data_IF_979143394905
#
_entry.id   IF_979143394905
#
_cell.length_a   1.000
_cell.length_b   1.000
_cell.length_c   1.000
_cell.angle_alpha   90.00
_cell.angle_beta   90.00
_cell.angle_gamma   90.00
#
_symmetry.space_group_name_H-M   'P 1'
#
loop_
_entity.id
_entity.type
_entity.pdbx_description
1 polymer ?
#
# COMPACT_ATOMS: atom_id res chain seq x y z
N UNK A 1 -9.99 -4.50 -33.48
CA UNK A 1 -9.85 -2.87 -32.23
C UNK A 1 -8.41 -3.03 -32.05
N UNK A 2 -8.07 -2.11 -31.65
CA UNK A 2 -6.44 -1.76 -31.64
C UNK A 2 -6.27 -1.99 -29.86
N UNK A 3 -5.23 -2.41 -29.58
CA UNK A 3 -5.07 -2.62 -28.06
C UNK A 3 -4.81 -1.84 -27.06
N UNK A 4 -4.87 -0.74 -27.64
CA UNK A 4 -4.85 0.32 -26.99
C UNK A 4 -6.30 0.96 -26.26
N UNK A 5 -7.32 0.92 -27.22
CA UNK A 5 -8.89 0.73 -26.91
C UNK A 5 -9.36 0.08 -25.48
N UNK A 6 -8.90 -1.22 -25.20
CA UNK A 6 -9.18 -1.97 -24.62
C UNK A 6 -8.59 -2.02 -22.84
N UNK A 7 -7.31 -2.29 -23.14
CA UNK A 7 -6.25 -1.29 -22.65
C UNK A 7 -6.45 -0.02 -21.60
N UNK A 8 -7.20 0.75 -22.21
CA UNK A 8 -7.41 2.63 -21.79
C UNK A 8 -9.17 2.47 -21.47
N UNK A 9 -9.90 1.06 -21.72
CA UNK A 9 -11.17 0.77 -21.03
C UNK A 9 -11.16 -0.06 -19.79
N UNK A 10 -9.62 -1.03 -19.61
CA UNK A 10 -9.46 -1.19 -18.63
C UNK A 10 -9.45 -0.40 -17.08
N UNK A 11 -8.45 0.69 -17.74
CA UNK A 11 -7.79 1.43 -16.59
C UNK A 11 -9.17 2.17 -16.34
N UNK A 12 -10.00 2.81 -17.17
CA UNK A 12 -11.09 4.05 -17.27
C UNK A 12 -11.83 3.07 -15.78
N UNK A 13 -12.75 1.94 -16.09
CA UNK A 13 -13.01 1.20 -15.43
C UNK A 13 -12.12 1.24 -14.11
N UNK A 14 -11.14 0.92 -13.97
CA UNK A 14 -10.80 0.63 -12.40
C UNK A 14 -10.32 2.05 -12.03
N UNK A 15 -10.20 3.10 -12.71
CA UNK A 15 -10.15 4.56 -12.07
C UNK A 15 -11.86 4.76 -11.10
N UNK A 16 -12.12 4.83 -12.36
CA UNK A 16 -13.70 4.64 -11.89
C UNK A 16 -13.82 4.19 -10.65
N UNK A 17 -13.76 3.31 -10.39
CA UNK A 17 -14.24 2.31 -8.93
C UNK A 17 -13.57 2.90 -7.93
N UNK A 18 -12.32 3.12 -8.08
CA UNK A 18 -10.81 3.26 -7.34
C UNK A 18 -11.70 4.85 -6.63
N UNK A 19 -12.40 5.90 -7.49
CA UNK A 19 -12.92 7.09 -7.38
C UNK A 19 -14.04 6.76 -6.57
N UNK A 20 -14.92 5.67 -6.54
CA UNK A 20 -16.07 5.91 -6.28
C UNK A 20 -16.00 5.07 -5.09
N UNK A 21 -14.92 4.09 -4.84
CA UNK A 21 -14.77 4.08 -3.08
C UNK A 21 -14.45 4.96 -2.34
N UNK A 22 -13.11 5.60 -2.87
CA UNK A 22 -12.46 6.99 -1.94
C UNK A 22 -14.07 7.97 -1.17
N UNK A 23 -14.88 8.25 -2.71
CA UNK A 23 -15.81 8.89 -2.33
C UNK A 23 -17.22 8.65 -1.35
N UNK A 24 -17.31 7.18 -1.51
CA UNK A 24 -18.30 6.20 -0.92
C UNK A 24 -17.61 5.98 0.56
N UNK A 25 -16.12 5.71 0.44
CA UNK A 25 -15.73 5.68 1.83
C UNK A 25 -15.52 7.18 2.90
N UNK A 26 -15.41 8.16 2.49
CA UNK A 26 -15.36 9.53 3.19
C UNK A 26 -16.93 9.85 3.06
N UNK A 27 -18.16 9.10 2.62
CA UNK A 27 -19.25 9.35 2.93
C UNK A 27 -19.96 8.43 3.82
N UNK A 28 -19.22 7.90 4.21
CA UNK A 28 -19.79 6.34 5.28
C UNK A 28 -18.94 7.35 6.11
N UNK A 29 -17.75 7.32 6.43
CA UNK A 29 -17.06 8.02 7.44
C UNK A 29 -17.69 8.69 7.94
N UNK A 30 -18.03 10.34 7.34
CA UNK A 30 -18.45 11.31 7.50
C UNK A 30 -19.92 11.45 8.23
N UNK A 31 -20.74 10.60 7.31
CA UNK A 31 -21.74 10.05 8.27
C UNK A 31 -22.03 9.63 9.92
N UNK A 32 -20.96 8.33 9.53
CA UNK A 32 -20.84 7.70 10.77
C UNK A 32 -20.36 8.55 12.12
N UNK A 33 -19.81 9.56 11.97
CA UNK A 33 -19.11 10.82 12.99
C UNK A 33 -20.34 11.48 13.05
N UNK A 34 -21.30 11.91 12.03
CA UNK A 34 -22.11 13.10 11.90
C UNK A 34 -23.28 12.65 12.92
N UNK A 35 -23.74 11.45 11.95
CA UNK A 35 -25.17 10.95 13.32
C UNK A 35 -24.93 10.32 14.37
N UNK A 36 -24.00 10.69 15.05
CA UNK A 36 -23.17 10.21 16.17
C UNK A 36 -22.99 8.56 16.50
N UNK A 37 -22.91 7.50 15.33
CA UNK A 37 -22.99 6.29 15.54
C UNK A 37 -21.43 5.84 15.92
N UNK A 38 -20.11 6.90 15.59
CA UNK A 38 -19.11 6.18 16.63
C UNK A 38 -19.29 6.41 17.65
N UNK A 39 -19.91 7.48 18.56
CA UNK A 39 -19.96 7.22 19.83
C UNK A 39 -21.11 6.55 20.42
N UNK A 40 -22.39 5.97 19.58
CA UNK A 40 -23.15 4.50 20.01
C UNK A 40 -22.40 3.77 20.21
N UNK A 41 -21.26 3.04 19.26
CA UNK A 41 -20.61 2.10 19.35
C UNK A 41 -19.87 2.10 20.23
N UNK A 42 -19.03 3.05 20.66
CA UNK A 42 -17.85 3.21 21.73
C UNK A 42 -18.89 2.71 22.90
N UNK A 43 -19.96 3.82 23.12
CA UNK A 43 -21.00 3.21 24.20
C UNK A 43 -21.07 2.18 24.30
N UNK A 44 -21.57 1.52 23.27
CA UNK A 44 -22.33 0.16 23.34
C UNK A 44 -20.84 -0.97 23.91
N UNK A 45 -19.58 -0.90 23.34
CA UNK A 45 -18.51 -1.82 23.76
C UNK A 45 -18.04 -1.78 24.96
N UNK A 46 -17.73 0.39 25.71
CA UNK A 46 -17.10 0.76 26.62
C UNK A 46 -18.07 -0.21 27.90
N UNK A 47 -19.31 -0.53 27.62
CA UNK A 47 -20.19 -1.39 28.57
C UNK A 47 -19.67 -2.72 28.90
N UNK A 48 -18.67 -3.55 28.07
CA UNK A 48 -18.30 -4.64 28.05
C UNK A 48 -16.69 -4.57 28.79
N UNK A 49 -16.06 -3.64 27.59
CA UNK A 49 -14.84 -3.82 27.87
C UNK A 49 -14.26 -2.62 28.43
N UNK A 50 -13.36 -2.70 29.67
CA UNK A 50 -12.76 -1.56 30.52
C UNK A 50 -11.60 -1.21 30.00
N UNK A 51 -10.85 -2.16 29.15
CA UNK A 51 -9.35 -2.15 28.99
C UNK A 51 -9.49 -0.83 27.54
N UNK A 52 -8.87 0.63 27.79
CA UNK A 52 -9.35 1.28 26.50
C UNK A 52 -8.35 0.49 25.35
N UNK A 53 -7.72 0.09 25.11
CA UNK A 53 -6.70 -0.92 23.94
C UNK A 53 -7.48 -1.97 23.19
N UNK A 54 -7.69 -2.54 24.31
CA UNK A 54 -8.93 -3.52 23.87
C UNK A 54 -10.30 -2.88 23.26
N UNK A 55 -10.67 -1.98 23.72
CA UNK A 55 -11.64 -1.07 22.81
C UNK A 55 -11.21 -0.46 21.52
N UNK A 56 -10.24 -0.09 21.89
CA UNK A 56 -9.64 0.82 20.62
C UNK A 56 -9.73 -0.45 19.40
N UNK A 57 -8.87 -1.64 19.74
CA UNK A 57 -8.91 -2.57 18.69
C UNK A 57 -10.34 -3.66 18.18
N UNK A 58 -11.13 -3.82 19.06
CA UNK A 58 -12.42 -4.00 18.71
C UNK A 58 -13.52 -3.42 17.98
N UNK A 59 -12.95 -1.98 18.27
CA UNK A 59 -13.82 -0.94 17.92
C UNK A 59 -13.28 -0.70 16.46
N UNK A 60 -11.93 -1.11 16.01
CA UNK A 60 -11.47 -1.00 14.51
C UNK A 60 -11.86 -1.78 13.71
N UNK A 61 -11.90 -3.00 14.39
CA UNK A 61 -12.25 -4.34 13.99
C UNK A 61 -13.30 -4.44 13.50
N UNK A 62 -14.44 -3.97 13.89
CA UNK A 62 -15.62 -3.74 13.62
C UNK A 62 -15.93 -2.28 12.65
N UNK A 63 -15.49 -1.41 12.79
CA UNK A 63 -15.72 -0.57 11.28
C UNK A 63 -14.88 -0.57 10.13
N UNK A 64 -14.07 -1.66 10.41
CA UNK A 64 -13.07 -2.24 9.40
C UNK A 64 -14.05 -3.70 8.93
N UNK A 65 -14.76 -4.42 9.44
CA UNK A 65 -15.83 -5.60 8.96
C UNK A 65 -17.12 -4.87 7.80
N UNK A 66 -17.43 -3.67 8.76
CA UNK A 66 -18.24 -3.20 8.28
C UNK A 66 -17.86 -2.40 6.79
N UNK A 67 -16.57 -2.28 6.62
CA UNK A 67 -16.04 -1.38 5.29
C UNK A 67 -15.77 -2.76 4.27
N UNK A 68 -15.29 -3.92 5.00
CA UNK A 68 -15.22 -5.07 4.59
C UNK A 68 -16.60 -5.62 3.41
N UNK A 69 -17.47 -5.56 4.30
CA UNK A 69 -18.90 -5.99 4.06
C UNK A 69 -19.44 -5.07 2.50
N UNK A 70 -19.37 -3.53 2.65
CA UNK A 70 -19.95 -2.86 1.65
C UNK A 70 -19.06 -3.08 0.72
N UNK A 71 -17.64 -2.88 0.29
CA UNK A 71 -16.80 -3.14 -0.37
C UNK A 71 -16.75 -4.18 -1.29
N UNK A 72 -16.99 -5.23 -0.31
CA UNK A 72 -17.09 -6.54 -0.96
C UNK A 72 -17.14 -6.67 -2.20
N UNK A 73 -18.81 -6.59 -2.83
CA UNK A 73 -19.50 -6.85 -4.35
C UNK A 73 -18.22 -5.56 -4.82
N UNK A 74 -17.25 -4.39 -4.98
CA UNK A 74 -16.96 -3.94 -5.49
C UNK A 74 -15.49 -4.57 -5.81
N UNK A 75 -14.80 -5.36 -4.79
CA UNK A 75 -13.74 -5.53 -4.64
C UNK A 75 -13.70 -6.67 -5.41
N UNK A 76 -14.89 -7.94 -5.50
CA UNK A 76 -14.66 -9.08 -6.15
C UNK A 76 -15.52 -8.31 -7.79
N UNK A 77 -15.82 -7.38 -7.96
CA UNK A 77 -15.95 -7.16 -9.91
C UNK A 77 -14.86 -6.56 -10.14
N UNK A 78 -13.82 -6.00 -9.37
CA UNK A 78 -12.78 -4.98 -9.70
C UNK A 78 -11.21 -6.01 -9.91
N UNK A 79 -11.54 -6.77 -8.45
CA UNK A 79 -10.00 -7.74 -8.55
C UNK A 79 -10.01 -9.31 -8.99
N UNK A 80 -11.69 -9.92 -9.47
CA UNK A 80 -11.45 -11.11 -9.61
C UNK A 80 -12.63 -10.86 -11.34
N UNK A 81 -13.83 -10.55 -11.11
CA UNK A 81 -14.10 -10.52 -11.96
C UNK A 81 -13.59 -9.50 -13.63
N UNK A 82 -13.15 -8.54 -13.26
CA UNK A 82 -12.59 -7.47 -14.10
C UNK A 82 -11.44 -8.11 -15.08
N UNK A 83 -10.48 -8.78 -13.60
CA UNK A 83 -9.53 -9.18 -14.34
C UNK A 83 -9.74 -10.51 -14.81
N UNK A 84 -10.33 -11.48 -14.71
CA UNK A 84 -10.85 -12.57 -15.70
C UNK A 84 -11.23 -12.20 -17.24
N UNK A 85 -12.21 -11.16 -16.68
CA UNK A 85 -12.73 -10.49 -18.01
C UNK A 85 -11.99 -9.71 -19.26
N UNK A 86 -10.64 -9.52 -19.00
CA UNK A 86 -9.37 -9.01 -20.17
C UNK A 86 -8.57 -10.07 -19.87
N UNK A 87 -8.55 -10.95 -19.37
CA UNK A 87 -7.41 -12.16 -19.13
C UNK A 87 -6.06 -11.81 -18.33
N UNK A 88 -6.37 -11.36 -17.40
CA UNK A 88 -5.17 -10.56 -16.98
C UNK A 88 -5.25 -11.99 -15.62
N UNK A 89 -6.11 -12.84 -15.51
CA UNK A 89 -5.80 -13.78 -14.23
C UNK A 89 -5.85 -14.92 -13.97
N UNK A 90 -5.15 -16.05 -13.78
CA UNK A 90 -5.16 -16.78 -13.09
C UNK A 90 -5.33 -17.65 -11.81
N UNK A 91 -6.20 -16.92 -11.16
CA UNK A 91 -6.74 -17.36 -10.13
C UNK A 91 -8.14 -17.95 -9.98
N UNK A 92 -8.26 -18.73 -9.68
CA UNK A 92 -9.76 -19.52 -9.61
C UNK A 92 -10.22 -18.70 -8.27
N UNK A 93 -11.57 -18.71 -8.14
CA UNK A 93 -12.47 -18.11 -7.37
C UNK A 93 -12.06 -18.10 -5.53
N UNK A 94 -11.77 -19.71 -5.01
CA UNK A 94 -11.25 -19.86 -4.08
C UNK A 94 -9.84 -19.39 -3.44
N UNK A 95 -8.81 -19.63 -4.75
CA UNK A 95 -7.65 -19.06 -4.44
C UNK A 95 -7.81 -17.34 -4.62
N UNK A 96 -8.39 -16.86 -5.14
CA UNK A 96 -8.42 -14.95 -4.89
C UNK A 96 -8.92 -14.79 -3.18
N UNK A 97 -10.19 -15.67 -2.79
CA UNK A 97 -10.43 -15.47 -1.54
C UNK A 97 -9.45 -15.75 -0.48
N UNK A 98 -8.70 -16.95 -0.63
CA UNK A 98 -7.54 -17.61 -0.12
C UNK A 98 -6.78 -16.41 0.17
N UNK A 99 -6.07 -16.04 -1.18
CA UNK A 99 -4.70 -15.13 -1.18
C UNK A 99 -5.35 -13.71 -0.59
N UNK A 100 -6.08 -13.13 -0.71
CA UNK A 100 -6.95 -11.72 0.23
C UNK A 100 -7.20 -12.15 1.47
N UNK A 101 -7.36 -13.56 2.23
CA UNK A 101 -7.35 -13.18 3.30
C UNK A 101 -6.00 -13.48 4.01
N UNK A 102 -4.82 -13.54 3.43
CA UNK A 102 -3.64 -14.06 3.43
C UNK A 102 -3.60 -12.51 3.44
N UNK A 103 -3.82 -11.45 2.45
CA UNK A 103 -3.46 -10.39 2.27
C UNK A 103 -3.69 -9.32 3.72
N UNK A 104 -4.73 -9.40 3.96
CA UNK A 104 -5.45 -8.87 5.25
C UNK A 104 -4.79 -9.51 6.70
N UNK A 105 -4.95 -11.08 6.32
CA UNK A 105 -4.23 -11.32 8.05
C UNK A 105 -2.51 -10.64 8.18
N UNK A 106 -1.69 -10.48 7.11
CA UNK A 106 -0.48 -9.97 7.06
C UNK A 106 -0.65 -8.57 7.61
N UNK A 107 -1.61 -8.13 6.33
CA UNK A 107 -1.83 -6.35 6.95
C UNK A 107 -2.14 -5.96 8.60
N UNK A 108 -3.00 -6.67 8.99
CA UNK A 108 -3.29 -6.76 10.61
C UNK A 108 -2.40 -6.99 11.47
N UNK A 109 -1.21 -8.02 11.46
CA UNK A 109 -0.37 -8.36 11.83
C UNK A 109 0.72 -7.32 11.76
N UNK A 110 0.43 -6.22 10.99
CA UNK A 110 1.74 -4.76 10.77
C UNK A 110 1.10 -4.15 11.52
N UNK A 111 -0.50 -3.72 11.02
CA UNK A 111 -1.48 -2.75 11.13
C UNK A 111 -1.88 -2.36 12.97
N UNK A 112 -2.40 -3.49 13.50
CA UNK A 112 -2.65 -3.52 14.39
C UNK A 112 -1.64 -3.02 15.26
N UNK A 113 -0.36 -3.87 15.85
CA UNK A 113 1.02 -3.21 16.47
C UNK A 113 1.29 -1.26 15.72
N UNK A 114 1.17 -0.85 14.68
CA UNK A 114 1.20 0.72 14.55
C UNK A 114 0.29 1.39 15.08
N UNK A 115 -1.34 0.56 14.87
CA UNK A 115 -2.86 1.31 15.57
C UNK A 115 -2.41 1.47 17.13
N UNK A 116 -2.02 0.40 17.49
CA UNK A 116 -1.30 0.58 19.49
C UNK A 116 -0.46 1.96 19.58
N UNK A 117 0.18 1.64 18.75
CA UNK A 117 1.54 2.17 18.81
C UNK A 117 1.34 3.85 18.28
N UNK A 118 0.34 4.12 17.32
CA UNK A 118 -0.13 5.21 17.40
C UNK A 118 -0.98 5.91 18.50
N UNK A 119 -2.07 4.88 18.78
CA UNK A 119 -2.64 5.05 20.42
C UNK A 119 -2.10 5.63 21.37
N UNK A 120 -1.32 4.99 21.84
CA UNK A 120 -0.12 5.28 23.06
C UNK A 120 0.38 6.66 22.56
N UNK A 121 0.87 6.96 21.48
CA UNK A 121 1.37 8.20 21.36
C UNK A 121 0.83 9.75 21.16
N UNK A 122 -0.71 9.36 20.76
CA UNK A 122 -1.90 10.70 21.14
C UNK A 122 -2.06 10.29 22.10
N UNK A 123 -1.84 9.31 23.25
CA UNK A 123 -2.41 9.63 24.63
C UNK A 123 -1.44 10.28 25.48
N UNK A 124 0.03 9.98 25.22
CA UNK A 124 1.32 10.35 25.60
C UNK A 124 1.89 11.47 25.14
N UNK A 125 1.69 12.55 24.09
CA UNK A 125 2.19 13.52 23.36
C UNK A 125 0.86 14.77 23.69
N UNK A 126 -0.10 14.51 23.38
CA UNK A 126 -1.39 15.06 23.24
C UNK A 126 -1.37 15.30 21.58
N UNK A 127 -1.81 16.83 21.29
CA UNK A 127 -1.35 17.66 20.24
C UNK A 127 -0.56 17.21 19.75
N UNK A 128 0.93 17.43 20.37
CA UNK A 128 2.21 17.23 19.94
C UNK A 128 2.68 15.55 19.22
N UNK A 129 1.53 14.57 18.83
CA UNK A 129 1.46 13.27 18.79
C UNK A 129 2.13 13.48 17.29
N UNK A 130 1.60 14.43 16.39
CA UNK A 130 2.41 13.90 15.37
C UNK A 130 3.88 14.05 14.75
N UNK A 131 4.51 14.68 15.85
CA UNK A 131 5.91 14.84 15.74
C UNK A 131 6.49 13.27 16.49
N UNK A 132 6.71 13.09 17.07
CA UNK A 132 6.95 10.96 17.19
C UNK A 132 6.65 10.32 16.48
N UNK A 133 5.20 10.43 16.54
CA UNK A 133 4.13 9.41 15.56
C UNK A 133 5.45 9.57 14.13
N UNK A 134 5.44 10.55 13.38
CA UNK A 134 6.20 10.52 12.01
C UNK A 134 7.65 10.27 12.32
N UNK A 135 8.35 10.60 13.38
CA UNK A 135 9.80 9.87 13.38
C UNK A 135 9.52 8.51 13.20
N UNK A 136 8.69 7.59 14.37
CA UNK A 136 8.65 6.30 14.17
C UNK A 136 8.28 5.82 13.28
N UNK A 137 7.32 6.43 12.55
CA UNK A 137 6.87 5.68 11.01
C UNK A 137 7.95 5.93 10.02
N UNK A 138 8.79 6.91 9.97
CA UNK A 138 9.99 6.68 9.81
C UNK A 138 11.10 5.40 9.63
N UNK A 139 11.20 5.35 10.65
CA UNK A 139 11.89 4.14 11.38
C UNK A 139 11.46 2.82 10.80
N UNK A 140 9.93 2.66 10.69
CA UNK A 140 9.13 1.64 10.54
C UNK A 140 8.98 1.55 9.23
N UNK A 141 8.82 2.61 8.48
CA UNK A 141 9.15 2.44 7.06
C UNK A 141 10.56 1.98 6.21
N UNK A 142 11.65 2.42 7.15
CA UNK A 142 12.66 1.61 6.54
C UNK A 142 13.13 0.41 6.80
N UNK A 143 12.59 0.09 8.18
CA UNK A 143 12.10 -1.68 8.42
C UNK A 143 11.47 -2.53 7.73
N UNK A 144 10.60 -1.90 7.31
CA UNK A 144 9.48 -2.72 6.49
C UNK A 144 9.91 -2.54 5.24
N UNK A 145 11.08 -1.59 4.33
CA UNK A 145 11.39 -2.24 3.36
C UNK A 145 12.41 -3.09 3.15
N UNK A 146 13.38 -2.95 4.20
CA UNK A 146 13.93 -4.71 4.39
C UNK A 146 13.27 -5.71 4.75
N UNK A 147 12.60 -5.31 5.60
CA UNK A 147 11.80 -6.96 5.71
C UNK A 147 10.68 -7.37 4.64
N UNK A 148 10.06 -6.97 3.94
CA UNK A 148 9.03 -7.01 3.31
C UNK A 148 9.72 -7.86 1.73
N UNK A 149 10.82 -7.92 1.40
CA UNK A 149 11.03 -8.41 -0.03
C UNK A 149 11.94 -10.01 1.07
N UNK A 150 11.72 -9.84 2.39
CA UNK A 150 12.49 -10.94 2.93
C UNK A 150 11.73 -11.97 3.83
N UNK A 151 10.99 -11.48 4.48
CA UNK A 151 9.86 -12.19 5.10
C UNK A 151 8.52 -12.35 4.56
N UNK A 152 8.24 -11.23 4.05
CA UNK A 152 6.46 -10.96 3.31
C UNK A 152 6.40 -11.58 2.20
N UNK A 153 7.54 -11.06 1.05
CA UNK A 153 6.97 -11.66 0.03
C UNK A 153 7.07 -13.10 -0.31
N UNK A 154 8.02 -14.20 0.42
CA UNK A 154 7.76 -15.12 0.60
C UNK A 154 6.96 -15.85 1.31
N UNK A 155 5.64 -15.54 2.18
CA UNK A 155 4.32 -15.74 2.36
C UNK A 155 3.28 -15.99 0.99
N UNK A 156 3.65 -15.26 0.13
CA UNK A 156 2.86 -15.17 -1.00
C UNK A 156 3.48 -15.60 -2.33
N UNK A 157 5.03 -15.93 -2.41
CA UNK A 157 5.27 -16.00 -3.43
C UNK A 157 6.60 -17.11 -3.45
N UNK A 158 7.03 -18.27 -4.24
CA UNK A 158 7.71 -19.09 -3.99
C UNK A 158 8.98 -18.24 -4.71
N UNK A 159 10.08 -17.76 -4.22
CA UNK A 159 11.38 -17.10 -5.02
C UNK A 159 12.37 -18.04 -5.01
N UNK A 160 12.76 -18.06 -6.22
CA UNK A 160 13.84 -19.40 -6.60
C UNK A 160 14.99 -19.02 -7.55
N UNK A 161 16.56 -19.00 -7.51
CA UNK A 161 17.18 -18.84 -8.44
C UNK A 161 16.59 -18.80 -10.04
N UNK A 162 17.14 -17.95 -10.84
CA UNK A 162 17.05 -18.80 -12.21
C UNK A 162 17.90 -19.43 -12.92
N UNK A 163 17.51 -20.32 -14.08
CA UNK A 163 18.07 -21.29 -14.25
C UNK A 163 18.30 -21.37 -15.77
N UNK A 164 18.25 -19.97 -16.58
CA UNK A 164 18.84 -19.44 -17.46
C UNK A 164 19.77 -18.80 -17.20
N UNK A 165 21.17 -19.48 -17.01
CA UNK A 165 22.54 -18.58 -16.99
C UNK A 165 22.76 -17.61 -17.97
N UNK A 166 22.20 -17.90 -19.31
CA UNK A 166 22.99 -16.42 -20.38
C UNK A 166 21.86 -15.34 -20.01
N UNK A 167 20.81 -15.32 -20.11
CA UNK A 167 19.84 -14.36 -19.11
C UNK A 167 20.49 -13.68 -18.16
N UNK A 168 21.11 -14.58 -17.33
CA UNK A 168 21.67 -14.14 -15.79
C UNK A 168 22.96 -12.90 -15.95
N UNK A 169 23.75 -13.87 -17.21
CA UNK A 169 25.03 -12.71 -17.20
C UNK A 169 24.31 -11.92 -18.06
N UNK A 170 23.96 -11.95 -18.96
CA UNK A 170 23.46 -10.60 -19.50
C UNK A 170 22.82 -9.60 -18.54
N UNK A 171 21.94 -10.21 -17.16
CA UNK A 171 21.55 -9.00 -16.55
C UNK A 171 22.67 -8.26 -15.65
N UNK A 172 23.59 -9.39 -15.07
CA UNK A 172 24.62 -9.19 -14.08
C UNK A 172 25.69 -7.94 -15.14
N UNK A 173 26.01 -8.40 -16.34
CA UNK A 173 26.87 -7.02 -17.28
C UNK A 173 25.71 -6.15 -16.98
N UNK A 174 24.83 -6.23 -17.71
CA UNK A 174 24.24 -4.74 -17.59
C UNK A 174 24.02 -3.78 -15.89
N UNK A 175 23.97 -4.86 -15.04
CA UNK A 175 23.45 -4.14 -13.38
C UNK A 175 25.26 -3.26 -13.23
N UNK A 176 26.11 -3.98 -13.80
CA UNK A 176 27.51 -3.54 -13.52
C UNK A 176 27.62 -2.61 -14.43
N UNK A 177 27.20 -2.81 -15.59
CA UNK A 177 27.23 -1.11 -16.06
C UNK A 177 26.79 0.52 -15.73
N UNK A 178 25.64 -0.23 -14.83
CA UNK A 178 24.45 1.08 -14.32
C UNK A 178 25.73 1.48 -12.75
N UNK A 179 26.53 0.44 -12.41
CA UNK A 179 27.03 0.59 -11.16
C UNK A 179 26.53 -0.30 -9.79
N UNK A 180 25.21 -1.02 -10.49
CA UNK A 180 24.78 -2.04 -9.21
C UNK A 180 25.44 -3.12 -9.11
N UNK A 181 25.72 -3.80 -7.70
CA UNK A 181 26.64 -5.23 -7.77
C UNK A 181 24.71 -5.95 -7.00
N UNK A 182 24.90 -6.97 -8.00
CA UNK A 182 24.33 -8.25 -8.35
C UNK A 182 24.35 -9.52 -7.21
N UNK A 183 23.80 -9.41 -5.65
CA UNK A 183 24.20 -10.63 -5.19
C UNK A 183 23.46 -12.45 -6.27
N UNK A 184 22.20 -11.77 -6.34
CA UNK A 184 22.00 -12.95 -7.43
C UNK A 184 20.78 -12.45 -8.18
N UNK A 185 19.70 -13.52 -9.36
CA UNK A 185 18.83 -13.12 -9.70
C UNK A 185 17.64 -14.07 -9.64
N UNK A 186 16.84 -14.06 -8.94
CA UNK A 186 15.59 -15.30 -8.75
C UNK A 186 14.61 -14.47 -9.88
N UNK A 187 13.65 -16.23 -10.23
CA UNK A 187 12.09 -16.15 -10.19
C UNK A 187 11.42 -16.08 -9.16
N UNK A 188 9.97 -14.98 -9.16
CA UNK A 188 8.93 -15.59 -8.35
C UNK A 188 8.10 -15.97 -9.42
N UNK A 189 7.20 -16.81 -8.17
CA UNK A 189 5.69 -17.74 -8.99
C UNK A 189 4.39 -16.63 -9.40
N UNK A 190 4.49 -15.52 -10.04
CA UNK A 190 3.21 -14.45 -10.34
C UNK A 190 2.16 -15.61 -11.22
N UNK A 191 3.01 -16.04 -12.21
CA UNK A 191 1.68 -17.06 -12.86
C UNK A 191 0.84 -17.35 -11.58
N UNK A 192 1.34 -18.27 -10.31
CA UNK A 192 -0.04 -18.17 -9.45
C UNK A 192 -1.31 -17.57 -9.30
N UNK A 193 -0.64 -16.20 -9.61
CA UNK A 193 -2.19 -15.16 -9.71
C UNK A 193 -2.45 -14.55 -10.56
N UNK A 194 -1.29 -13.84 -11.90
CA UNK A 194 -1.75 -13.37 -12.59
C UNK A 194 -0.74 -13.89 -13.92
N UNK A 195 -1.42 -13.01 -15.57
CA UNK A 195 -0.67 -13.24 -16.54
C UNK A 195 0.00 -11.91 -16.47
N UNK A 196 -0.02 -10.68 -15.79
CA UNK A 196 0.85 -9.72 -15.89
C UNK A 196 2.37 -9.94 -15.86
N UNK A 197 3.31 -9.32 -16.76
CA UNK A 197 5.00 -9.22 -16.58
C UNK A 197 5.31 -7.95 -15.17
N UNK A 198 6.80 -8.58 -14.15
CA UNK A 198 6.85 -7.72 -13.88
C UNK A 198 8.41 -8.10 -13.13
N UNK A 199 9.17 -6.76 -13.06
CA UNK A 199 10.46 -7.33 -12.15
C UNK A 199 10.45 -6.40 -11.16
N UNK A 200 11.71 -6.10 -10.30
CA UNK A 200 11.75 -5.86 -9.16
C UNK A 200 13.11 -5.40 -8.56
N UNK A 201 13.65 -4.90 -8.27
CA UNK A 201 14.78 -4.54 -7.01
C UNK A 201 14.68 -4.75 -5.53
N UNK A 202 15.30 -5.33 -4.94
CA UNK A 202 15.19 -5.81 -3.72
C UNK A 202 16.67 -5.74 -2.65
N UNK A 203 16.77 -5.56 -1.43
CA UNK A 203 17.99 -5.51 -1.01
C UNK A 203 18.55 -4.56 -0.74
N UNK A 204 19.43 -4.20 -0.23
CA UNK A 204 20.42 -2.91 0.97
C UNK A 204 21.52 -2.20 0.24
N UNK A 205 21.71 -1.12 0.28
CA UNK A 205 22.75 -0.21 -0.12
C UNK A 205 23.00 -0.69 -1.88
N UNK A 206 24.59 -1.09 -1.84
CA UNK A 206 25.03 -1.53 -3.29
C UNK A 206 24.79 -2.70 -3.74
N UNK A 207 24.59 -3.52 -2.47
CA UNK A 207 23.82 -4.73 -3.17
C UNK A 207 22.46 -5.52 -3.25
N UNK A 208 22.15 -5.57 -4.25
CA UNK A 208 20.41 -5.94 -4.66
C UNK A 208 20.68 -7.22 -5.36
N UNK A 209 19.19 -7.78 -5.12
CA UNK A 209 18.51 -8.74 -5.42
C UNK A 209 17.62 -8.72 -6.26
N UNK A 210 18.03 -9.39 -7.87
CA UNK A 210 16.87 -8.92 -8.98
C UNK A 210 15.75 -10.04 -8.59
N UNK A 211 14.30 -9.89 -9.09
CA UNK A 211 13.42 -10.47 -8.70
C UNK A 211 12.51 -10.33 -10.23
N UNK A 212 12.11 -11.60 -10.78
CA UNK A 212 11.50 -11.48 -12.26
C UNK A 212 10.77 -12.58 -11.87
N UNK A 213 9.21 -11.71 -12.57
CA UNK A 213 8.21 -12.63 -12.50
C UNK A 213 8.33 -14.03 -13.58
N UNK A 214 7.95 -14.79 -13.20
CA UNK A 214 7.96 -16.37 -14.16
C UNK A 214 6.90 -16.14 -15.41
N UNK A 215 5.77 -15.15 -15.59
CA UNK A 215 5.30 -14.62 -16.32
C UNK A 215 5.55 -14.13 -17.39
N UNK A 216 6.96 -12.70 -16.88
CA UNK A 216 8.04 -12.45 -17.63
C UNK A 216 8.82 -13.21 -18.32
N UNK A 217 9.48 -14.21 -17.57
CA UNK A 217 10.49 -15.06 -18.15
C UNK A 217 10.06 -16.14 -19.09
N UNK A 218 8.62 -16.34 -19.17
CA UNK A 218 8.02 -17.27 -20.06
C UNK A 218 7.44 -16.52 -21.51
N UNK A 219 7.09 -15.38 -21.39
CA UNK A 219 6.21 -14.77 -22.41
C UNK A 219 7.22 -13.73 -22.85
N UNK A 220 8.04 -12.99 -22.47
CA UNK A 220 9.14 -12.22 -23.37
C UNK A 220 10.24 -13.03 -23.61
N UNK A 221 11.10 -12.48 -24.79
CA UNK A 221 12.40 -12.51 -25.29
C UNK A 221 13.63 -12.09 -24.49
N UNK A 222 14.55 -12.91 -24.72
CA UNK A 222 15.57 -11.96 -23.42
C UNK A 222 15.75 -10.61 -23.58
N UNK A 223 15.89 -10.52 -24.86
CA UNK A 223 16.33 -8.78 -25.49
C UNK A 223 14.93 -8.02 -24.75
N UNK A 224 13.54 -8.47 -24.72
CA UNK A 224 12.49 -7.65 -23.83
C UNK A 224 12.96 -7.68 -22.20
N UNK A 225 13.08 -8.67 -21.93
CA UNK A 225 13.16 -8.13 -20.55
C UNK A 225 14.91 -7.83 -20.05
N UNK A 226 16.00 -7.99 -21.36
CA UNK A 226 17.21 -6.80 -21.05
C UNK A 226 16.62 -5.35 -20.87
N UNK A 227 15.66 -5.11 -21.58
CA UNK A 227 14.76 -3.55 -21.88
C UNK A 227 14.07 -2.71 -20.29
N UNK A 228 13.53 -4.30 -20.38
CA UNK A 228 12.89 -3.87 -18.64
C UNK A 228 13.68 -3.66 -17.64
N UNK A 229 14.38 -4.34 -17.68
CA UNK A 229 15.59 -4.22 -16.14
C UNK A 229 16.91 -3.10 -16.24
N UNK A 230 16.60 -2.61 -17.98
CA UNK A 230 17.72 -1.21 -18.26
C UNK A 230 16.38 -0.30 -17.76
N UNK A 231 15.47 -0.14 -17.99
CA UNK A 231 14.23 0.92 -17.33
C UNK A 231 14.65 0.50 -15.83
N UNK A 232 14.20 -0.40 -15.15
CA UNK A 232 14.82 -0.15 -13.53
C UNK A 232 16.11 0.02 -13.39
N UNK A 233 16.71 -0.11 -14.23
CA UNK A 233 18.52 0.33 -13.20
C UNK A 233 18.43 1.80 -13.80
N UNK A 234 17.76 2.20 -14.59
CA UNK A 234 17.85 3.56 -14.76
C UNK A 234 16.86 4.41 -13.38
N UNK A 235 15.62 3.98 -12.91
CA UNK A 235 15.36 4.06 -11.37
C UNK A 235 16.60 4.04 -10.39
N UNK A 236 17.19 3.23 -10.45
CA UNK A 236 18.67 2.77 -9.27
C UNK A 236 19.50 4.14 -9.40
N UNK A 237 19.99 4.01 -10.52
CA UNK A 237 21.08 5.20 -11.12
C UNK A 237 20.41 6.65 -10.79
N UNK A 238 19.66 7.07 -10.82
CA UNK A 238 18.97 8.25 -10.49
C UNK A 238 18.22 8.58 -9.14
N UNK A 239 18.68 7.33 -8.15
CA UNK A 239 18.04 7.45 -7.01
C UNK A 239 17.15 7.70 -6.83
N UNK A 240 16.16 7.04 -7.69
CA UNK A 240 14.96 7.28 -7.39
C UNK A 240 14.03 7.33 -6.45
N UNK A 241 14.73 5.72 -5.12
CA UNK A 241 13.90 5.08 -4.22
C UNK A 241 14.89 6.28 -3.26
N UNK A 242 15.76 6.48 -3.08
CA UNK A 242 16.09 7.38 -2.22
C UNK A 242 15.39 8.66 -2.17
N UNK A 243 15.13 9.63 -3.29
CA UNK A 243 14.66 10.55 -3.00
C UNK A 243 13.12 10.58 -2.85
N UNK A 244 12.38 8.90 -3.15
CA UNK A 244 11.06 9.18 -2.32
C UNK A 244 11.47 8.91 -0.96
N UNK A 245 11.85 8.26 -0.50
CA UNK A 245 12.23 8.47 0.92
C UNK A 245 11.96 9.56 1.32
N UNK A 246 13.03 10.83 0.97
CA UNK A 246 13.33 11.49 1.57
C UNK A 246 12.26 12.45 1.11
N UNK A 247 11.55 12.66 0.30
CA UNK A 247 10.34 13.06 -0.35
C UNK A 247 9.34 12.86 0.54
N UNK A 248 9.18 11.50 0.36
CA UNK A 248 7.91 10.94 1.28
C UNK A 248 8.48 11.31 2.83
N UNK A 249 9.43 11.04 3.71
CA UNK A 249 9.53 11.65 5.33
C UNK A 249 9.13 13.14 5.08
N UNK A 250 9.49 14.06 4.63
CA UNK A 250 9.17 15.60 4.63
C UNK A 250 7.84 15.89 4.48
N UNK A 251 7.00 14.84 3.49
CA UNK A 251 5.49 15.22 3.32
C UNK A 251 4.88 14.42 4.49
N UNK A 252 5.31 13.48 5.24
CA UNK A 252 4.79 12.45 5.88
C UNK A 252 4.59 13.58 7.19
N UNK A 253 5.51 14.67 7.59
CA UNK A 253 5.70 15.68 8.37
C UNK A 253 4.62 15.98 8.50
N UNK A 254 4.81 16.51 7.37
CA UNK A 254 3.48 18.08 6.93
C UNK A 254 2.04 17.46 6.72
N UNK A 255 2.02 16.25 6.42
CA UNK A 255 0.85 15.56 6.83
C UNK A 255 -0.20 15.26 7.58
N UNK A 256 0.79 14.55 8.37
CA UNK A 256 0.87 14.40 10.21
C UNK A 256 0.56 15.86 10.82
N UNK A 257 1.04 16.74 10.62
CA UNK A 257 1.13 17.72 11.24
C UNK A 257 -0.55 18.64 10.43
N UNK A 258 -0.71 18.32 9.93
CA UNK A 258 -2.26 19.09 9.33
C UNK A 258 -3.08 18.09 9.79
N UNK A 259 -3.35 17.26 9.52
CA UNK A 259 -4.07 15.85 10.36
C UNK A 259 -4.15 16.22 11.84
N UNK A 260 -3.44 16.64 12.83
CA UNK A 260 -3.37 16.54 13.71
C UNK A 260 -4.13 17.98 14.12
N UNK A 261 -3.57 19.64 13.74
CA UNK A 261 -4.46 20.47 14.10
C UNK A 261 -5.82 20.46 13.61
N UNK A 262 -5.92 19.98 12.16
CA UNK A 262 -7.66 19.89 11.59
C UNK A 262 -8.13 18.93 12.22
N UNK A 263 -8.09 18.02 12.88
CA UNK A 263 -8.70 17.09 13.90
C UNK A 263 -9.05 17.80 14.95
N UNK A 264 -7.94 18.54 15.71
CA UNK A 264 -8.14 19.22 16.90
C UNK A 264 -9.36 20.37 16.43
N UNK A 265 -8.88 21.25 15.90
CA UNK A 265 -9.84 22.40 15.18
C UNK A 265 -11.75 21.83 15.45
N UNK A 266 -11.51 20.86 14.40
CA UNK A 266 -13.05 20.00 14.28
C UNK A 266 -13.56 18.82 14.90
N UNK A 267 -12.99 18.88 16.48
CA UNK A 267 -13.34 17.95 17.41
C UNK A 267 -15.28 18.83 17.84
N UNK A 268 -15.26 19.93 17.97
CA UNK A 268 -16.29 20.89 18.24
C UNK A 268 -17.37 21.09 18.02
N UNK A 269 -17.18 20.60 16.32
CA UNK A 269 -18.45 20.52 15.51
C UNK A 269 -19.28 19.24 15.26
N UNK A 270 -18.35 18.01 16.19
CA UNK A 270 -19.02 17.01 16.35
C UNK A 270 -19.26 16.32 18.06
N UNK A 271 -19.18 17.82 18.49
CA UNK A 271 -19.11 17.39 20.40
C UNK A 271 -18.15 16.71 20.79
N UNK A 272 -16.85 16.55 20.51
CA UNK A 272 -15.76 15.64 20.81
C UNK A 272 -14.81 16.31 21.68
N UNK A 273 -14.44 15.57 22.44
CA UNK A 273 -13.77 17.38 24.54
C UNK A 273 -12.32 16.93 23.53
N UNK A 274 -11.66 15.62 23.45
CA UNK A 274 -10.76 15.49 23.09
C UNK A 274 -9.94 14.72 21.97
N UNK A 275 -8.75 14.49 21.96
CA UNK A 275 -8.22 14.15 20.17
C UNK A 275 -7.84 13.03 20.72
N UNK A 276 -7.72 12.18 21.93
CA UNK A 276 -7.62 10.57 22.02
C UNK A 276 -8.54 9.91 22.49
N UNK A 277 -10.11 10.59 22.13
CA UNK A 277 -11.62 10.05 22.13
C UNK A 277 -11.21 9.04 21.03
N UNK A 278 -11.80 7.81 21.49
CA UNK A 278 -11.91 6.63 20.74
C UNK A 278 -12.40 6.76 18.79
N UNK A 279 -14.06 7.71 19.72
CA UNK A 279 -15.19 8.01 19.03
C UNK A 279 -14.60 8.98 17.87
N UNK A 280 -13.64 9.98 18.03
CA UNK A 280 -13.28 10.81 17.39
C UNK A 280 -12.11 10.97 16.53
N UNK A 281 -11.68 9.34 16.26
CA UNK A 281 -10.78 8.70 15.19
C UNK A 281 -11.11 8.55 14.11
N UNK A 282 -12.65 8.01 13.86
CA UNK A 282 -12.96 8.45 12.59
C UNK A 282 -12.77 9.60 12.11
N UNK A 283 -13.01 11.21 12.69
CA UNK A 283 -13.00 12.05 12.39
C UNK A 283 -11.27 12.41 11.92
N UNK A 284 -10.07 11.97 12.71
CA UNK A 284 -8.73 11.97 12.24
C UNK A 284 -8.54 11.38 10.69
N UNK A 285 -9.19 10.02 10.70
CA UNK A 285 -9.33 9.26 9.39
C UNK A 285 -10.00 10.03 8.24
N UNK A 286 -11.07 10.56 8.46
CA UNK A 286 -11.45 11.47 7.42
C UNK A 286 -10.42 12.66 7.11
N UNK A 287 -10.01 13.71 7.87
CA UNK A 287 -8.81 14.75 7.63
C UNK A 287 -7.85 13.86 6.55
N UNK A 288 -7.29 12.58 6.74
CA UNK A 288 -6.19 11.90 6.48
C UNK A 288 -6.45 11.74 4.97
N UNK A 289 -8.36 11.62 4.70
CA UNK A 289 -8.24 11.03 3.56
C UNK A 289 -8.48 12.18 2.95
N UNK A 290 -9.18 13.14 3.47
CA UNK A 290 -9.00 14.54 2.62
C UNK A 290 -7.59 14.86 1.83
N UNK A 291 -6.62 14.76 3.34
CA UNK A 291 -5.04 15.46 2.51
C UNK A 291 -4.88 14.55 1.75
N UNK A 292 -5.20 13.39 1.69
CA UNK A 292 -4.67 12.39 0.75
C UNK A 292 -4.97 12.51 -0.44
N UNK A 293 -5.70 12.61 -0.48
CA UNK A 293 -6.70 12.99 -2.23
C UNK A 293 -6.09 14.32 -2.48
N UNK A 294 -5.87 15.30 -1.85
CA UNK A 294 -5.32 16.54 -2.30
C UNK A 294 -3.68 16.51 -2.54
N UNK A 295 -2.99 15.56 -1.97
CA UNK A 295 -1.69 15.10 -2.27
C UNK A 295 -1.51 14.17 -3.39
N UNK A 296 -2.47 13.27 -3.55
CA UNK A 296 -2.20 12.54 -4.56
C UNK A 296 -1.75 12.82 -5.88
N UNK A 297 -2.25 14.03 -7.11
CA UNK A 297 -1.91 14.35 -8.09
C UNK A 297 -0.13 14.63 -7.78
N UNK A 298 0.46 14.93 -6.98
CA UNK A 298 1.46 15.70 -6.48
C UNK A 298 2.82 14.44 -6.71
N UNK A 299 2.21 13.23 -5.99
CA UNK A 299 2.90 11.96 -6.06
C UNK A 299 2.47 11.08 -7.64
N UNK A 300 1.54 11.82 -8.08
CA UNK A 300 1.23 10.95 -9.33
C UNK A 300 2.04 11.70 -10.57
N UNK A 301 2.32 12.58 -9.83
CA UNK A 301 2.97 13.76 -10.95
C UNK A 301 4.79 13.29 -11.11
N UNK A 302 4.83 13.34 -9.85
CA UNK A 302 6.49 12.86 -9.46
C UNK A 302 6.96 11.44 -9.88
N UNK A 303 5.87 10.56 -9.98
CA UNK A 303 6.02 9.05 -10.16
C UNK A 303 5.99 9.10 -11.84
N UNK A 304 5.41 9.92 -12.67
CA UNK A 304 5.38 9.84 -14.01
C UNK A 304 6.88 10.71 -14.63
N UNK A 305 7.18 11.72 -13.56
CA UNK A 305 8.87 11.96 -14.09
C UNK A 305 9.47 11.21 -13.91
N UNK A 306 9.45 10.31 -12.91
CA UNK A 306 10.53 8.96 -12.70
C UNK A 306 10.51 7.99 -13.69
N UNK A 307 9.04 7.79 -14.30
CA UNK A 307 8.93 6.56 -15.67
C UNK A 307 10.22 7.26 -16.31
N UNK A 308 9.73 8.27 -17.06
CA UNK A 308 9.94 9.37 -17.96
C UNK A 308 11.72 9.62 -18.06
N UNK A 309 12.06 9.59 -16.68
CA UNK A 309 13.68 9.63 -16.54
C UNK A 309 14.50 8.35 -16.76
N UNK A 310 13.79 7.58 -16.58
CA UNK A 310 14.18 5.98 -16.09
C UNK A 310 14.08 5.45 -17.98
N UNK A 311 12.96 5.56 -18.73
CA UNK A 311 13.00 5.39 -20.07
C UNK A 311 13.80 6.30 -20.60
#
# INVERSE_FOLDING_TARGET
>A
MTDNSTAKKYNNIKLFFSIAESIISFILLFLFVQLGFSLQLENYLSSFISNQYLLLVVFTIIIGFVFAVIFAPINYYTEFYLEHKYNLSNQTFWKWIWEGTKETLVGDAIGLPLLLLFFYVINKFGILWWLPFSILMFIVSVVLAQIVPILILPIFYKVIPIEDEELKERIIKLSQLAGLRVENVFKFDMSKNTKKANAAFTGLGKTKRILLGDTLLENYSKDEIETVIAHELGHYKLKHIQKNILIGTISSFLIFYLIANLHQISLSWFNFLTINQIESLPLLALWGSIIGIIFQPITNWLSRKYEYEAD
#
